data_IF_807726229339
#
_entry.id   IF_807726229339
#
_cell.length_a   1.000
_cell.length_b   1.000
_cell.length_c   1.000
_cell.angle_alpha   90.00
_cell.angle_beta   90.00
_cell.angle_gamma   90.00
#
_symmetry.space_group_name_H-M   'P 1'
#
loop_
_entity.id
_entity.type
_entity.pdbx_description
1 polymer ?
#
# COMPACT_ATOMS: atom_id res chain seq x y z
N UNK A 1 12.37 2.64 -18.10
CA UNK A 1 10.79 3.21 -18.82
C UNK A 1 10.13 4.13 -17.99
N UNK A 2 9.98 5.61 -18.49
CA UNK A 2 9.17 6.46 -17.46
C UNK A 2 7.83 7.13 -18.66
N UNK A 3 6.64 7.10 -17.98
CA UNK A 3 5.62 6.91 -18.39
C UNK A 3 4.85 5.59 -18.49
N UNK A 4 4.62 5.20 -17.56
CA UNK A 4 3.89 3.41 -17.49
C UNK A 4 4.44 1.96 -18.47
N UNK A 5 5.26 2.92 -19.59
CA UNK A 5 5.69 1.34 -20.30
C UNK A 5 6.80 0.43 -19.26
N UNK A 6 6.44 -1.07 -20.04
CA UNK A 6 7.03 -1.88 -19.45
C UNK A 6 7.77 -2.78 -20.39
N UNK A 7 8.64 -3.42 -20.46
CA UNK A 7 9.76 -4.55 -21.35
C UNK A 7 9.80 -5.40 -20.75
N UNK A 8 9.53 -6.54 -20.87
CA UNK A 8 9.86 -8.32 -20.45
C UNK A 8 11.10 -8.45 -20.79
N UNK A 9 12.17 -8.03 -21.94
CA UNK A 9 13.16 -8.58 -22.62
C UNK A 9 14.38 -7.66 -22.23
N UNK A 10 15.60 -7.88 -21.93
CA UNK A 10 16.24 -6.88 -22.10
C UNK A 10 16.85 -6.67 -23.85
N UNK A 11 16.39 -7.51 -24.98
CA UNK A 11 15.93 -7.20 -25.83
C UNK A 11 15.17 -5.64 -26.16
N UNK A 12 14.23 -6.00 -25.93
CA UNK A 12 12.66 -5.05 -25.89
C UNK A 12 13.39 -3.78 -25.41
N UNK A 13 13.91 -3.86 -24.32
CA UNK A 13 14.55 -2.72 -24.14
C UNK A 13 15.81 -1.70 -25.04
N UNK A 14 15.99 -2.52 -25.45
CA UNK A 14 17.19 -1.73 -26.70
C UNK A 14 16.23 -0.80 -27.64
N UNK A 15 15.48 -1.66 -28.12
CA UNK A 15 14.36 -1.02 -29.08
C UNK A 15 13.54 0.46 -28.85
N UNK A 16 13.40 0.72 -27.39
CA UNK A 16 12.98 1.98 -27.01
C UNK A 16 13.62 2.96 -26.72
N UNK A 17 13.49 4.28 -27.59
CA UNK A 17 13.97 5.63 -27.54
C UNK A 17 14.39 6.11 -25.88
N UNK A 18 15.24 6.01 -24.90
CA UNK A 18 15.30 6.79 -23.67
C UNK A 18 15.70 8.92 -24.26
N UNK A 19 13.92 8.85 -23.56
CA UNK A 19 14.19 10.40 -23.76
C UNK A 19 15.34 11.02 -22.77
N UNK A 20 16.56 11.75 -23.11
CA UNK A 20 17.42 12.12 -22.39
C UNK A 20 17.23 13.04 -21.27
N UNK A 21 16.82 12.71 -20.14
CA UNK A 21 16.37 13.30 -19.26
C UNK A 21 17.22 12.79 -17.73
N UNK A 22 18.64 11.67 -17.82
CA UNK A 22 18.77 11.26 -16.67
C UNK A 22 19.46 12.60 -16.22
N UNK A 23 19.86 12.83 -14.76
CA UNK A 23 19.76 13.55 -13.71
C UNK A 23 21.68 13.17 -13.75
N UNK A 24 22.65 14.52 -14.45
CA UNK A 24 23.94 14.04 -14.88
C UNK A 24 24.85 14.25 -13.43
N UNK A 25 24.16 15.13 -12.28
CA UNK A 25 24.49 15.55 -10.90
C UNK A 25 24.85 14.24 -9.93
N UNK A 26 25.04 13.80 -9.60
CA UNK A 26 25.22 12.90 -8.21
C UNK A 26 23.79 13.56 -7.59
N UNK A 27 22.89 12.34 -6.23
CA UNK A 27 22.41 12.89 -5.35
C UNK A 27 22.89 12.86 -4.51
N UNK A 28 22.27 14.33 -3.22
CA UNK A 28 22.98 14.77 -2.38
C UNK A 28 22.99 13.78 -1.33
N UNK A 29 23.98 13.37 -0.78
CA UNK A 29 24.40 12.71 0.28
C UNK A 29 23.07 12.29 1.52
N UNK A 30 22.43 11.54 1.75
CA UNK A 30 21.94 11.16 2.39
C UNK A 30 21.76 10.79 3.81
N UNK A 31 22.99 11.68 4.13
CA UNK A 31 23.30 11.35 5.72
C UNK A 31 22.69 11.90 6.66
N UNK A 32 22.35 11.11 7.28
CA UNK A 32 21.23 10.67 8.86
C UNK A 32 19.54 10.59 8.49
N UNK A 33 19.49 10.66 6.93
CA UNK A 33 18.06 10.37 6.92
C UNK A 33 16.81 9.29 7.29
N UNK A 34 18.06 8.05 7.94
CA UNK A 34 17.28 7.49 8.70
C UNK A 34 17.55 7.50 10.10
N UNK A 35 18.33 8.47 10.73
CA UNK A 35 18.84 8.25 12.07
C UNK A 35 17.46 8.39 12.81
N UNK A 36 17.51 7.54 14.05
CA UNK A 36 16.55 7.29 14.79
C UNK A 36 15.17 6.47 14.28
N UNK A 37 15.62 6.07 13.18
CA UNK A 37 14.65 4.37 12.35
C UNK A 37 15.09 2.87 13.04
N UNK A 38 14.41 2.36 13.83
CA UNK A 38 14.56 0.86 13.46
C UNK A 38 13.98 0.04 12.10
N UNK A 39 14.60 -0.58 11.67
CA UNK A 39 14.47 -1.49 10.39
C UNK A 39 14.25 -2.76 11.19
N UNK A 40 13.42 -3.74 10.88
CA UNK A 40 13.34 -5.05 11.16
C UNK A 40 12.60 -5.80 9.68
N UNK A 41 12.65 -7.02 9.74
CA UNK A 41 12.41 -8.01 8.96
C UNK A 41 11.60 -9.01 9.49
N UNK A 42 10.34 -8.41 9.63
CA UNK A 42 9.45 -9.45 10.37
C UNK A 42 8.22 -9.45 9.92
N UNK A 43 6.86 -10.25 9.99
CA UNK A 43 5.55 -10.12 9.32
C UNK A 43 5.02 -9.48 10.29
N UNK A 44 3.74 -8.51 9.57
CA UNK A 44 3.06 -7.80 10.46
C UNK A 44 2.17 -8.86 11.39
N UNK A 45 1.99 -9.68 11.30
CA UNK A 45 1.47 -10.88 12.32
C UNK A 45 1.97 -10.70 13.13
N UNK A 46 3.43 -10.73 13.66
CA UNK A 46 4.06 -10.76 14.69
C UNK A 46 4.62 -9.46 15.07
N UNK A 47 4.91 -8.64 14.18
CA UNK A 47 5.04 -6.97 14.58
C UNK A 47 3.99 -6.23 15.11
N UNK A 48 2.73 -6.03 14.62
CA UNK A 48 1.67 -5.12 15.36
C UNK A 48 1.30 -5.42 16.19
N UNK A 49 0.95 -6.80 16.98
CA UNK A 49 0.91 -6.78 18.27
C UNK A 49 1.07 -6.48 19.13
N UNK A 50 2.61 -6.28 19.05
CA UNK A 50 3.78 -5.89 19.92
C UNK A 50 3.27 -4.39 20.41
N UNK A 51 2.67 -3.74 19.40
CA UNK A 51 2.12 -2.97 19.71
C UNK A 51 0.44 -2.27 19.99
N UNK A 52 0.23 -2.71 20.13
CA UNK A 52 -1.49 -3.09 20.06
C UNK A 52 -1.84 -2.50 21.59
N UNK A 53 -0.95 -2.66 22.75
CA UNK A 53 -1.20 -1.93 24.02
C UNK A 53 -0.87 -0.96 24.06
N UNK A 54 -0.11 -0.20 23.00
CA UNK A 54 0.08 1.42 23.00
C UNK A 54 -0.70 2.47 22.74
N UNK A 55 -1.33 3.06 22.93
CA UNK A 55 -1.85 4.10 22.45
C UNK A 55 -1.45 4.83 22.03
N UNK A 56 -0.04 5.39 22.09
CA UNK A 56 0.38 6.67 21.28
C UNK A 56 1.18 5.82 20.21
N UNK A 57 1.30 4.66 19.83
CA UNK A 57 1.87 3.86 18.48
C UNK A 57 0.80 4.03 17.46
N UNK A 58 1.31 4.65 16.38
CA UNK A 58 0.35 5.30 14.98
C UNK A 58 0.34 4.31 14.24
N UNK A 59 0.29 3.10 13.84
CA UNK A 59 -0.34 2.87 12.73
C UNK A 59 -0.35 2.93 11.31
N UNK A 60 0.98 2.96 10.55
CA UNK A 60 0.80 3.54 8.63
C UNK A 60 1.09 2.28 7.88
N UNK A 61 -0.19 2.04 7.33
CA UNK A 61 -0.25 0.39 6.66
C UNK A 61 -0.35 0.67 5.35
N UNK A 62 0.58 0.10 4.38
CA UNK A 62 0.50 0.41 3.16
C UNK A 62 1.21 -0.90 2.46
N UNK A 63 -0.35 -1.95 2.94
CA UNK A 63 0.01 -3.01 2.35
C UNK A 63 -0.17 -3.71 0.91
N UNK A 64 -0.05 -4.54 0.15
CA UNK A 64 0.14 -5.08 -1.18
C UNK A 64 -1.33 -4.82 -1.66
N UNK A 65 -1.59 -4.32 -2.94
CA UNK A 65 -3.28 -3.85 -2.86
C UNK A 65 -4.01 -5.06 -3.84
N UNK A 66 -4.81 -6.05 -3.17
CA UNK A 66 -5.90 -6.97 -3.55
C UNK A 66 -5.91 -6.76 -5.43
N UNK A 67 -5.56 -7.48 -5.78
CA UNK A 67 -6.12 -7.41 -7.62
C UNK A 67 -5.55 -6.08 -8.14
N UNK A 68 -4.22 -6.04 -8.59
CA UNK A 68 -3.77 -5.20 -9.72
C UNK A 68 -3.14 -6.78 -10.52
N UNK A 69 -4.21 -6.76 -11.45
CA UNK A 69 -3.99 -7.65 -12.57
C UNK A 69 -3.37 -9.07 -12.36
N UNK A 70 -3.99 -10.19 -11.78
CA UNK A 70 -3.23 -11.54 -12.35
C UNK A 70 -2.78 -12.09 -13.41
N UNK A 71 -2.51 -11.81 -14.39
CA UNK A 71 -1.62 -11.71 -15.60
C UNK A 71 -0.29 -11.32 -15.27
N UNK A 72 0.25 -11.32 -14.75
CA UNK A 72 1.91 -10.56 -14.08
C UNK A 72 2.16 -11.25 -12.96
N UNK A 73 2.05 -12.06 -12.20
CA UNK A 73 2.22 -12.76 -11.18
C UNK A 73 2.11 -14.67 -11.30
N UNK A 74 3.25 -14.89 -11.57
CA UNK A 74 3.44 -16.48 -11.92
C UNK A 74 4.21 -16.45 -10.58
N UNK A 75 3.87 -16.53 -9.10
CA UNK A 75 4.49 -16.61 -7.98
C UNK A 75 3.68 -17.16 -6.94
N UNK A 76 4.21 -18.32 -6.43
CA UNK A 76 3.22 -19.61 -5.64
C UNK A 76 2.76 -18.70 -3.99
N UNK A 77 3.57 -17.54 -3.69
CA UNK A 77 3.25 -17.25 -2.55
C UNK A 77 3.09 -15.04 -2.30
N UNK A 78 2.09 -15.29 -2.94
CA UNK A 78 1.61 -13.37 -2.62
C UNK A 78 0.92 -13.42 -1.54
N UNK A 79 0.58 -12.10 -0.77
CA UNK A 79 -0.18 -11.48 -0.11
C UNK A 79 -1.34 -11.87 -0.63
N UNK A 80 -1.93 -12.73 0.87
CA UNK A 80 -3.46 -13.15 -0.21
C UNK A 80 -4.69 -12.37 0.55
N UNK A 81 -5.63 -12.84 -0.19
CA UNK A 81 -6.98 -11.79 0.71
C UNK A 81 -6.81 -12.23 2.27
N UNK A 82 -6.59 -13.81 2.60
CA UNK A 82 -6.51 -14.02 3.88
C UNK A 82 -5.44 -13.17 5.08
N UNK A 83 -4.25 -12.95 4.60
CA UNK A 83 -3.42 -11.62 4.96
C UNK A 83 -3.78 -10.69 4.97
N UNK A 84 -4.74 -10.06 4.12
CA UNK A 84 -5.69 -8.43 4.30
C UNK A 84 -6.38 -8.93 5.21
N UNK A 85 -7.53 -9.64 4.96
CA UNK A 85 -8.28 -9.70 6.49
C UNK A 85 -7.27 -9.67 7.53
N UNK A 86 -6.48 -10.75 7.79
CA UNK A 86 -5.94 -10.54 9.36
C UNK A 86 -4.95 -9.22 9.13
N UNK A 87 -4.92 -8.15 8.60
CA UNK A 87 -4.22 -7.16 8.84
C UNK A 87 -5.30 -6.35 9.15
N UNK A 88 -6.50 -6.07 8.58
CA UNK A 88 -7.33 -5.66 9.03
C UNK A 88 -7.88 -5.84 10.33
N UNK A 89 -8.47 -7.31 10.71
CA UNK A 89 -8.54 -7.83 11.84
C UNK A 89 -7.54 -6.98 13.07
N UNK A 90 -6.27 -7.23 13.09
CA UNK A 90 -5.14 -6.79 13.92
C UNK A 90 -5.30 -4.81 13.88
N UNK A 91 -5.31 -4.73 12.85
CA UNK A 91 -5.48 -2.70 13.09
C UNK A 91 -6.45 -2.17 13.82
N UNK A 92 -5.43 -1.54 14.83
CA UNK A 92 -6.18 -0.63 15.78
C UNK A 92 -6.37 0.75 15.82
N UNK A 93 -7.24 1.56 16.28
CA UNK A 93 -6.08 3.19 15.98
C UNK A 93 -5.50 3.58 17.34
N UNK A 94 -4.48 4.46 17.11
CA UNK A 94 -4.85 5.25 15.59
C UNK A 94 -3.92 4.57 14.43
N UNK A 95 -4.17 5.01 13.40
CA UNK A 95 -3.78 4.11 12.34
C UNK A 95 -4.21 5.11 11.10
N UNK A 96 -3.09 5.07 10.16
CA UNK A 96 -2.97 5.15 8.42
C UNK A 96 -3.37 4.09 7.48
N UNK A 97 -4.47 4.11 6.47
CA UNK A 97 -4.89 2.69 6.14
C UNK A 97 -4.29 3.30 4.31
N UNK A 98 -3.51 2.69 3.98
CA UNK A 98 -3.37 2.94 2.30
C UNK A 98 -3.82 1.76 1.35
N UNK A 99 -4.48 2.45 0.16
CA UNK A 99 -5.78 1.61 -0.62
C UNK A 99 -5.83 1.94 -1.85
N UNK A 100 -5.87 1.21 -2.93
CA UNK A 100 -6.18 1.99 -4.19
C UNK A 100 -7.78 1.17 -4.14
N UNK A 101 -8.23 2.35 -5.46
CA UNK A 101 -9.80 2.14 -5.91
C UNK A 101 -10.05 0.32 -6.52
N UNK A 102 -9.04 -0.25 -6.50
CA UNK A 102 -9.14 -1.37 -7.65
C UNK A 102 -9.19 -2.68 -6.30
N UNK A 103 -8.89 -2.16 -4.83
CA UNK A 103 -9.03 -3.02 -3.88
C UNK A 103 -10.65 -3.10 -3.57
N UNK A 104 -11.01 -4.41 -3.67
CA UNK A 104 -12.17 -4.38 -2.58
C UNK A 104 -12.40 -4.01 -1.11
N UNK A 105 -11.34 -3.19 -0.43
CA UNK A 105 -11.15 -2.56 0.53
C UNK A 105 -12.44 -1.85 1.27
N UNK A 106 -12.91 -1.06 0.52
CA UNK A 106 -13.67 -0.05 0.89
C UNK A 106 -15.02 -1.00 0.66
N UNK A 107 -15.67 -2.02 -0.24
CA UNK A 107 -16.68 -3.16 0.04
C UNK A 107 -16.75 -3.69 1.40
N UNK A 108 -14.82 -4.16 1.46
CA UNK A 108 -15.29 -4.50 2.41
C UNK A 108 -15.19 -4.34 4.00
N UNK A 109 -14.64 -2.67 4.10
CA UNK A 109 -14.94 -2.00 5.05
C UNK A 109 -16.49 -1.79 5.28
N UNK A 110 -17.38 -1.75 4.66
CA UNK A 110 -18.76 -1.23 4.18
C UNK A 110 -19.27 -2.74 4.84
N UNK A 111 -19.04 -3.59 4.35
CA UNK A 111 -19.63 -4.91 4.92
C UNK A 111 -19.50 -5.36 6.38
N UNK A 112 -17.79 -4.78 7.01
CA UNK A 112 -17.39 -4.65 8.42
C UNK A 112 -18.42 -4.31 9.17
N UNK A 113 -19.16 -2.85 8.65
CA UNK A 113 -19.95 -2.00 9.51
C UNK A 113 -20.86 -2.43 9.72
N UNK A 114 -22.07 -2.50 7.97
CA UNK A 114 -23.19 -3.02 8.52
C UNK A 114 -23.15 -4.63 8.91
N UNK A 115 -22.69 -5.70 8.90
CA UNK A 115 -22.42 -6.63 9.36
C UNK A 115 -21.86 -7.09 10.99
N UNK A 116 -21.54 -5.74 11.22
CA UNK A 116 -20.41 -6.38 12.96
C UNK A 116 -19.87 -6.94 13.01
N UNK A 117 -18.79 -7.18 11.61
CA UNK A 117 -18.26 -8.53 11.54
C UNK A 117 -16.57 -8.13 12.59
N UNK A 118 -15.73 -9.04 13.02
CA UNK A 118 -14.69 -8.96 14.13
C UNK A 118 -14.12 -7.48 13.39
N UNK A 119 -13.46 -6.73 14.80
CA UNK A 119 -12.93 -5.99 14.66
C UNK A 119 -13.78 -4.61 14.29
N UNK A 120 -14.59 -4.55 13.81
CA UNK A 120 -15.61 -3.04 12.84
C UNK A 120 -15.60 -1.92 13.77
N UNK A 121 -15.52 -2.31 15.25
CA UNK A 121 -14.82 -0.60 16.21
C UNK A 121 -13.75 0.09 16.02
N UNK A 122 -13.33 -0.89 15.40
CA UNK A 122 -11.69 -0.24 14.70
C UNK A 122 -11.74 0.68 13.48
N UNK A 123 -12.80 0.56 12.99
CA UNK A 123 -13.15 1.49 11.62
C UNK A 123 -14.38 2.48 11.42
N UNK A 124 -15.46 2.29 12.71
CA UNK A 124 -16.51 2.90 12.80
C UNK A 124 -16.05 4.39 12.87
N UNK A 125 -16.62 5.43 11.94
CA UNK A 125 -15.99 6.51 11.65
C UNK A 125 -14.86 6.95 11.37
N UNK A 126 -14.59 5.88 10.67
CA UNK A 126 -12.93 6.16 9.69
C UNK A 126 -13.39 7.35 8.85
N UNK A 127 -12.06 7.89 8.63
CA UNK A 127 -11.95 9.31 7.75
C UNK A 127 -11.91 8.46 6.82
N UNK A 128 -12.13 9.11 5.51
CA UNK A 128 -11.45 8.58 4.11
C UNK A 128 -11.31 9.93 3.63
N UNK A 129 -10.14 9.79 2.61
CA UNK A 129 -9.48 10.76 1.56
C UNK A 129 -8.73 10.13 0.24
N UNK A 130 -9.37 10.44 -0.68
CA UNK A 130 -9.63 9.82 -1.82
C UNK A 130 -8.57 11.22 -3.15
N UNK A 131 -7.68 10.58 -3.76
CA UNK A 131 -6.79 11.34 -4.34
C UNK A 131 -6.89 10.69 -5.77
N UNK A 132 -7.06 11.66 -6.88
CA UNK A 132 -7.39 11.01 -8.28
C UNK A 132 -6.11 11.10 -9.25
N UNK A 133 -4.86 10.24 -9.81
CA UNK A 133 -4.15 10.03 -9.88
C UNK A 133 -4.50 9.88 -11.54
N UNK A 134 -3.67 10.81 -12.53
CA UNK A 134 -3.93 9.91 -13.75
C UNK A 134 -2.41 9.84 -14.63
N UNK A 135 -2.12 8.25 -14.88
CA UNK A 135 -1.32 7.92 -14.99
C UNK A 135 -0.73 8.23 -16.67
N UNK A 136 -1.76 8.57 -17.10
CA UNK A 136 -1.64 8.85 -19.15
C UNK A 136 -3.05 9.20 -19.29
N UNK A 137 -3.02 9.45 -20.79
CA UNK A 137 -4.62 10.31 -20.48
C UNK A 137 -5.19 9.26 -21.04
N UNK A 138 -5.51 8.11 -21.24
CA UNK A 138 -6.64 6.65 -21.09
C UNK A 138 -6.29 6.18 -19.43
N UNK A 139 -5.80 6.41 -18.27
CA UNK A 139 -5.79 5.49 -17.32
C UNK A 139 -5.51 6.38 -16.06
N UNK A 140 -6.61 6.66 -15.30
CA UNK A 140 -6.87 7.13 -13.86
C UNK A 140 -6.78 6.00 -12.83
N UNK A 141 -6.63 6.26 -11.52
CA UNK A 141 -6.47 5.34 -10.99
C UNK A 141 -6.73 6.38 -9.21
N UNK A 142 -7.36 5.83 -8.55
CA UNK A 142 -7.50 6.79 -7.39
C UNK A 142 -7.22 6.06 -5.84
N UNK A 143 -6.17 6.34 -5.14
CA UNK A 143 -6.02 6.09 -4.19
C UNK A 143 -6.71 6.51 -3.25
N UNK A 144 -6.87 5.88 -2.08
CA UNK A 144 -7.70 5.85 -0.44
C UNK A 144 -6.96 5.90 0.47
N UNK A 145 -6.86 7.21 0.85
CA UNK A 145 -6.37 6.79 2.26
C UNK A 145 -7.30 7.17 3.79
N UNK A 146 -7.13 5.53 4.35
CA UNK A 146 -8.58 5.68 5.51
C UNK A 146 -7.87 6.09 7.14
N UNK A 147 -8.04 6.75 7.71
CA UNK A 147 -7.46 6.98 9.10
C UNK A 147 -8.13 6.89 10.24
N UNK A 148 -8.52 7.01 11.45
CA UNK A 148 -9.00 6.91 12.33
C UNK A 148 -7.82 7.17 13.95
N UNK A 149 -8.26 8.03 14.60
CA UNK A 149 -7.13 8.55 15.93
C UNK A 149 -7.97 8.16 17.23
#
# INVERSE_FOLDING_TARGET
MFSGQQVATFDDLFQHNFWHCIRQSDYPKADGYLDGVEIVKESFHTLLPKFSDDPKALFVLDPPYLCTKQESYKQAKYFDLIDFLRLVNITRPPYVFFSSTKSEFIRFMNYMLEDKVDNWQAFENAKRITVNAKLNYQVAYEDNLVYKF
#
